data_IF_552663297032
#
_entry.id   IF_552663297032
#
_cell.length_a   1.000
_cell.length_b   1.000
_cell.length_c   1.000
_cell.angle_alpha   90.00
_cell.angle_beta   90.00
_cell.angle_gamma   90.00
#
_symmetry.space_group_name_H-M   'P 1'
#
loop_
_entity.id
_entity.type
_entity.pdbx_description
1 polymer ?
#
# COMPACT_ATOMS: atom_id res chain seq x y z
N UNK A 1 38.99 13.76 29.68
CA UNK A 1 39.16 13.18 28.39
C UNK A 1 37.76 12.91 27.46
N UNK A 2 36.90 13.72 26.82
CA UNK A 2 35.54 13.75 26.13
C UNK A 2 36.22 12.34 24.95
N UNK A 3 35.45 11.40 24.96
CA UNK A 3 35.86 10.53 23.70
C UNK A 3 34.50 10.81 22.96
N UNK A 4 35.05 11.33 21.60
CA UNK A 4 34.12 11.80 20.80
C UNK A 4 34.02 10.22 20.54
N UNK A 5 32.33 9.82 20.27
CA UNK A 5 31.83 9.12 19.73
C UNK A 5 31.89 8.99 17.99
N UNK A 6 33.03 8.60 17.58
CA UNK A 6 32.65 8.91 16.00
C UNK A 6 31.42 7.94 15.39
N UNK A 7 30.63 8.37 14.56
CA UNK A 7 29.16 8.02 14.53
C UNK A 7 29.65 6.90 13.14
N UNK A 8 29.92 5.68 12.89
CA UNK A 8 30.37 4.79 11.97
C UNK A 8 29.41 4.95 10.93
N UNK A 9 28.96 6.14 10.05
CA UNK A 9 28.24 5.37 9.15
C UNK A 9 27.91 4.21 8.58
N UNK A 10 27.18 2.88 8.83
CA UNK A 10 26.91 2.03 8.06
C UNK A 10 27.04 2.33 6.73
N UNK A 11 27.42 1.26 6.31
CA UNK A 11 27.23 1.01 4.99
C UNK A 11 25.64 0.78 4.57
N UNK A 12 25.50 1.41 3.33
CA UNK A 12 23.85 1.23 2.63
C UNK A 12 23.63 -0.72 2.55
N UNK A 13 22.22 -1.08 3.10
CA UNK A 13 21.68 -1.90 3.52
C UNK A 13 21.41 -2.64 1.78
N UNK A 14 22.13 -3.39 1.30
CA UNK A 14 21.64 -4.20 0.32
C UNK A 14 20.48 -4.32 0.09
N UNK A 15 20.00 -4.49 -1.70
CA UNK A 15 18.60 -4.54 -1.45
C UNK A 15 18.43 -6.11 -1.60
N UNK A 16 19.52 -7.02 -1.24
CA UNK A 16 19.19 -8.39 -1.06
C UNK A 16 18.85 -8.50 0.55
N UNK A 17 19.92 -7.78 1.11
CA UNK A 17 19.48 -7.77 2.52
C UNK A 17 17.75 -7.02 3.11
N UNK A 18 17.72 -6.11 2.25
CA UNK A 18 16.68 -5.26 2.32
C UNK A 18 14.98 -6.33 2.15
N UNK A 19 15.26 -7.24 1.07
CA UNK A 19 14.40 -8.38 0.69
C UNK A 19 14.30 -9.32 2.32
N UNK A 20 15.25 -10.08 2.51
CA UNK A 20 15.70 -10.92 3.41
C UNK A 20 14.79 -10.61 4.85
N UNK A 21 15.10 -9.02 5.41
CA UNK A 21 14.89 -8.26 6.53
C UNK A 21 12.78 -8.22 6.03
N UNK A 22 12.94 -7.38 5.49
CA UNK A 22 11.33 -6.97 5.05
C UNK A 22 10.14 -8.75 4.74
N UNK A 23 11.05 -9.74 4.16
CA UNK A 23 10.60 -11.13 4.04
C UNK A 23 9.89 -11.89 5.53
N UNK A 24 10.91 -11.72 6.47
CA UNK A 24 10.74 -12.05 7.71
C UNK A 24 10.09 -10.91 8.45
N UNK A 25 9.91 -9.43 8.53
CA UNK A 25 9.23 -8.89 9.35
C UNK A 25 7.99 -8.78 8.96
N UNK A 26 7.22 -9.31 7.44
CA UNK A 26 6.14 -9.53 7.30
C UNK A 26 5.72 -11.01 7.71
N UNK A 27 6.30 -11.98 7.63
CA UNK A 27 6.46 -13.23 7.89
C UNK A 27 5.73 -13.39 9.14
N UNK A 28 6.57 -12.75 10.15
CA UNK A 28 6.16 -12.85 11.31
C UNK A 28 5.71 -11.83 11.96
N UNK A 29 4.72 -10.98 11.24
CA UNK A 29 3.55 -10.10 11.23
C UNK A 29 4.17 -9.01 12.54
N UNK A 30 5.18 -8.60 12.48
CA UNK A 30 6.01 -7.20 12.87
C UNK A 30 5.20 -5.88 13.13
N UNK A 31 4.45 -5.68 12.63
CA UNK A 31 3.15 -4.62 12.72
C UNK A 31 2.08 -4.77 13.67
N UNK A 32 1.81 -6.38 13.73
CA UNK A 32 1.04 -7.33 14.52
C UNK A 32 -0.76 -6.91 14.13
N UNK A 33 -1.05 -6.63 12.95
CA UNK A 33 -1.92 -6.61 12.13
C UNK A 33 -2.90 -7.59 12.09
N UNK A 34 -2.67 -9.24 12.89
CA UNK A 34 -3.58 -10.30 12.60
C UNK A 34 -3.98 -10.15 14.28
N UNK A 35 -4.41 -9.67 15.37
CA UNK A 35 -4.64 -9.57 16.39
C UNK A 35 -3.82 -8.95 17.45
N UNK A 36 -4.83 -9.02 18.46
CA UNK A 36 -4.05 -8.17 19.96
C UNK A 36 -2.92 -8.97 20.30
N UNK A 37 -1.85 -8.25 20.74
CA UNK A 37 -0.47 -8.94 21.67
C UNK A 37 -0.72 -9.07 22.91
N UNK A 38 -0.75 -9.88 23.73
CA UNK A 38 -0.34 -9.96 24.91
C UNK A 38 0.87 -9.45 25.62
N UNK A 39 1.92 -8.63 24.26
CA UNK A 39 3.28 -8.38 25.07
C UNK A 39 3.57 -8.11 23.40
N UNK A 40 3.58 -6.63 23.15
CA UNK A 40 3.68 -6.22 21.55
C UNK A 40 5.07 -6.04 21.38
N UNK A 41 5.74 -4.91 22.39
CA UNK A 41 7.44 -5.06 22.95
C UNK A 41 8.48 -6.17 22.41
N UNK A 42 8.53 -7.26 23.38
CA UNK A 42 8.57 -8.55 23.64
C UNK A 42 8.93 -9.01 22.28
N UNK A 43 7.77 -9.58 21.40
CA UNK A 43 7.79 -9.87 20.47
C UNK A 43 8.56 -9.24 19.22
N UNK A 44 8.14 -8.04 19.31
CA UNK A 44 8.95 -7.07 18.19
C UNK A 44 10.66 -7.57 18.02
N UNK A 45 11.00 -7.63 19.48
CA UNK A 45 12.50 -7.43 20.10
C UNK A 45 12.55 -8.74 19.85
N UNK A 46 11.77 -10.44 19.80
CA UNK A 46 12.43 -11.52 19.48
C UNK A 46 12.39 -11.55 17.79
N UNK A 47 11.32 -10.87 16.78
CA UNK A 47 11.16 -10.26 15.13
C UNK A 47 12.60 -9.73 15.07
N UNK A 48 12.94 -8.98 15.59
CA UNK A 48 14.07 -8.43 15.55
C UNK A 48 15.90 -9.34 15.21
N UNK A 49 15.75 -9.87 16.69
CA UNK A 49 16.57 -10.63 16.67
C UNK A 49 16.68 -11.92 15.66
N UNK A 50 15.01 -12.38 14.63
CA UNK A 50 15.54 -13.48 14.08
C UNK A 50 15.93 -12.45 12.74
N UNK A 51 15.96 -11.49 12.43
CA UNK A 51 15.97 -10.85 11.40
C UNK A 51 17.98 -10.41 11.61
N UNK A 52 17.99 -9.94 12.54
CA UNK A 52 19.80 -9.63 12.79
C UNK A 52 20.37 -11.64 12.80
N UNK A 53 19.88 -12.47 12.96
CA UNK A 53 20.34 -13.65 13.11
C UNK A 53 20.70 -14.18 11.53
N UNK A 54 19.29 -13.67 10.42
CA UNK A 54 19.23 -13.88 9.35
C UNK A 54 20.63 -13.52 8.57
N UNK A 55 20.43 -12.03 8.45
CA UNK A 55 21.46 -11.40 7.78
C UNK A 55 23.00 -11.86 8.35
N UNK A 56 22.91 -11.96 9.34
CA UNK A 56 24.19 -12.60 9.88
C UNK A 56 24.68 -14.04 9.49
N UNK A 57 23.95 -14.65 9.22
CA UNK A 57 24.37 -15.98 8.72
C UNK A 57 24.18 -16.31 6.79
N UNK A 58 23.51 -15.75 6.30
CA UNK A 58 23.37 -15.42 5.19
C UNK A 58 23.90 -14.73 4.18
N UNK A 59 24.42 -13.32 4.80
CA UNK A 59 25.34 -12.47 4.09
C UNK A 59 26.57 -12.13 4.87
N UNK A 60 27.02 -12.60 6.03
CA UNK A 60 27.81 -12.50 7.24
C UNK A 60 28.04 -10.83 7.45
N UNK A 61 26.58 -10.03 7.50
CA UNK A 61 26.44 -9.05 8.08
C UNK A 61 25.84 -8.65 9.46
N UNK A 62 26.55 -7.61 9.81
CA UNK A 62 25.80 -7.40 11.29
C UNK A 62 25.07 -5.97 11.56
N UNK A 63 23.53 -6.05 11.58
CA UNK A 63 23.47 -4.84 11.53
C UNK A 63 22.44 -4.43 13.43
N UNK A 64 22.54 -3.45 13.55
CA UNK A 64 22.08 -3.14 14.99
C UNK A 64 20.36 -2.98 14.68
N UNK A 65 19.95 -3.64 15.74
CA UNK A 65 18.46 -3.29 15.81
C UNK A 65 17.92 -2.04 15.55
N UNK A 66 17.75 -1.53 15.99
CA UNK A 66 17.40 0.51 15.47
C UNK A 66 18.09 1.01 14.48
N UNK A 67 19.23 0.19 14.12
CA UNK A 67 19.51 0.97 12.04
C UNK A 67 18.53 0.11 11.37
N UNK A 68 18.10 -1.38 11.71
CA UNK A 68 16.33 -1.98 11.36
C UNK A 68 15.40 -1.45 11.31
N UNK A 69 14.72 -1.34 12.52
CA UNK A 69 13.52 -0.54 12.62
C UNK A 69 13.60 1.02 11.92
N UNK A 70 14.29 1.76 11.69
CA UNK A 70 14.88 2.72 11.22
C UNK A 70 14.35 2.62 9.70
N UNK A 71 15.55 1.57 8.90
CA UNK A 71 14.99 1.28 7.96
C UNK A 71 13.45 1.04 7.43
N UNK A 72 13.12 -0.22 8.17
CA UNK A 72 11.66 -0.30 8.43
C UNK A 72 10.60 1.11 8.31
N UNK A 73 10.73 1.81 9.20
CA UNK A 73 10.02 3.46 9.16
C UNK A 73 10.21 3.26 8.32
N UNK A 74 11.24 4.13 7.07
CA UNK A 74 11.65 4.63 6.26
C UNK A 74 10.96 4.54 5.08
N UNK A 75 10.93 2.50 4.99
CA UNK A 75 10.20 1.69 3.67
C UNK A 75 8.66 2.06 4.33
N UNK A 76 7.86 2.05 5.13
CA UNK A 76 6.63 2.21 5.40
C UNK A 76 5.82 3.59 5.05
N UNK A 77 6.95 4.82 5.11
CA UNK A 77 6.34 5.80 4.69
C UNK A 77 6.54 6.06 3.39
N UNK A 78 7.71 5.65 3.14
CA UNK A 78 8.34 5.51 1.26
C UNK A 78 6.58 5.15 0.41
N UNK A 79 5.91 3.65 0.90
CA UNK A 79 5.30 3.12 0.89
C UNK A 79 3.87 4.14 0.87
N UNK A 80 3.39 5.03 2.28
CA UNK A 80 2.60 5.43 2.01
C UNK A 80 2.27 6.85 1.31
N UNK A 81 3.57 6.97 1.19
CA UNK A 81 3.87 8.40 0.20
C UNK A 81 3.18 8.29 -1.26
N UNK A 82 3.53 7.05 -1.67
CA UNK A 82 3.25 6.23 -3.37
C UNK A 82 1.70 6.21 -2.95
N UNK A 83 1.21 5.49 -2.28
CA UNK A 83 0.09 5.46 -2.62
C UNK A 83 -0.89 6.88 -2.00
N UNK A 84 -0.58 7.79 -1.33
CA UNK A 84 -1.35 9.15 -1.26
C UNK A 84 -1.13 10.31 -2.52
N UNK A 85 0.01 9.93 -3.20
CA UNK A 85 0.48 10.57 -4.54
C UNK A 85 -0.21 9.79 -5.51
N UNK A 86 -0.42 8.52 -5.73
CA UNK A 86 -1.65 7.51 -6.79
C UNK A 86 -2.98 8.06 -6.04
N UNK A 87 -3.07 8.13 -4.78
CA UNK A 87 -4.92 8.32 -4.82
C UNK A 87 -4.87 10.43 -4.72
N UNK A 88 -4.10 10.86 -4.71
CA UNK A 88 -3.85 12.24 -5.70
C UNK A 88 -4.46 12.29 -6.97
N UNK A 89 -3.48 11.63 -7.12
CA UNK A 89 -3.65 11.83 -9.06
C UNK A 89 -5.16 11.24 -9.41
N UNK A 90 -5.25 9.64 -8.99
CA UNK A 90 -7.06 9.68 -9.26
C UNK A 90 -7.79 10.28 -9.15
N UNK A 91 -7.78 11.24 -7.79
CA UNK A 91 -8.84 12.03 -7.34
C UNK A 91 -9.02 13.84 -7.78
N UNK A 92 -7.98 13.37 -8.75
CA UNK A 92 -7.67 15.17 -9.76
C UNK A 92 -8.20 14.53 -10.65
N UNK A 93 -7.86 13.19 -11.55
CA UNK A 93 -8.81 12.94 -12.41
C UNK A 93 -10.37 12.86 -12.50
N UNK A 94 -10.89 12.66 -11.44
CA UNK A 94 -12.26 12.93 -11.02
C UNK A 94 -12.74 13.89 -10.89
N UNK A 95 -11.78 15.56 -10.65
CA UNK A 95 -12.67 16.46 -10.26
C UNK A 95 -12.05 17.30 -11.96
N UNK A 96 -11.35 17.23 -12.51
CA UNK A 96 -10.84 18.24 -13.75
C UNK A 96 -10.81 17.35 -14.73
N UNK A 97 -11.30 16.32 -15.32
CA UNK A 97 -11.21 15.78 -16.64
C UNK A 97 -12.18 15.17 -17.37
N UNK A 98 -13.25 15.84 -17.86
CA UNK A 98 -14.34 15.33 -18.99
C UNK A 98 -14.69 16.41 -19.79
N UNK A 99 -14.72 17.93 -19.90
CA UNK A 99 -15.79 18.67 -20.55
C UNK A 99 -14.35 19.75 -21.37
N UNK A 100 -13.14 19.86 -20.74
CA UNK A 100 -12.57 21.40 -21.66
C UNK A 100 -11.55 21.09 -22.25
N UNK A 101 -10.79 19.77 -21.89
CA UNK A 101 -9.71 20.03 -22.71
C UNK A 101 -9.70 18.46 -23.85
N UNK A 102 -10.67 18.72 -24.55
CA UNK A 102 -10.96 17.41 -25.56
C UNK A 102 -10.89 17.91 -26.94
N UNK A 103 -10.73 19.47 -27.17
CA UNK A 103 -11.24 20.22 -28.52
C UNK A 103 -9.02 20.04 -28.94
N UNK A 104 -8.39 19.35 -28.17
CA UNK A 104 -6.96 19.63 -28.75
C UNK A 104 -6.27 18.47 -29.92
N UNK A 105 -7.29 17.01 -29.41
CA UNK A 105 -6.58 16.40 -30.42
C UNK A 105 -7.85 15.93 -31.69
N UNK A 106 -6.73 16.23 -33.04
CA UNK A 106 -7.19 16.23 -34.27
C UNK A 106 -6.98 14.97 -34.74
N UNK A 107 -6.58 13.66 -34.38
CA UNK A 107 -6.30 12.97 -35.23
C UNK A 107 -7.85 12.22 -34.98
N UNK A 108 -8.21 11.44 -36.02
CA UNK A 108 -9.76 10.89 -36.69
C UNK A 108 -9.77 9.78 -35.73
N UNK A 109 -9.06 9.10 -35.65
CA UNK A 109 -8.54 7.83 -34.05
C UNK A 109 -9.20 8.44 -32.65
N UNK A 110 -8.64 9.60 -32.64
CA UNK A 110 -8.29 10.27 -30.93
C UNK A 110 -10.05 10.47 -30.42
N UNK A 111 -10.34 11.12 -31.67
CA UNK A 111 -12.44 11.27 -32.06
C UNK A 111 -12.89 9.85 -31.90
N UNK A 112 -12.81 8.81 -32.35
CA UNK A 112 -13.25 7.87 -32.28
C UNK A 112 -13.16 6.75 -31.05
N UNK A 113 -12.26 7.00 -30.89
CA UNK A 113 -11.84 6.28 -29.27
C UNK A 113 -12.44 7.38 -28.50
N UNK A 114 -12.37 8.50 -28.48
CA UNK A 114 -13.45 9.57 -27.37
C UNK A 114 -15.09 8.98 -27.51
N UNK A 115 -15.41 8.40 -28.36
CA UNK A 115 -16.79 8.51 -28.51
C UNK A 115 -17.14 7.15 -27.92
N UNK A 116 -15.77 5.52 -28.42
CA UNK A 116 -15.87 4.84 -27.55
C UNK A 116 -15.90 4.91 -26.20
N UNK A 117 -15.12 5.65 -25.56
CA UNK A 117 -14.87 6.07 -24.05
C UNK A 117 -16.05 6.33 -23.71
N UNK A 118 -16.81 7.52 -24.26
CA UNK A 118 -18.22 7.64 -24.15
C UNK A 118 -19.65 7.15 -23.86
N UNK A 119 -19.54 6.31 -24.31
CA UNK A 119 -20.55 5.13 -24.84
C UNK A 119 -20.57 3.86 -23.82
N UNK A 120 -19.15 3.62 -23.51
CA UNK A 120 -18.78 2.97 -22.42
C UNK A 120 -18.65 3.77 -21.24
N UNK A 121 -18.75 4.47 -20.96
CA UNK A 121 -19.22 5.56 -19.74
C UNK A 121 -20.66 5.33 -19.34
N UNK A 122 -21.48 5.37 -20.55
CA UNK A 122 -22.85 5.69 -19.74
C UNK A 122 -23.48 4.23 -20.22
N UNK A 123 -22.36 2.66 -20.87
CA UNK A 123 -23.18 1.75 -20.15
C UNK A 123 -22.89 1.18 -18.60
N UNK A 124 -21.81 1.80 -18.12
CA UNK A 124 -21.30 1.92 -16.97
C UNK A 124 -22.30 1.96 -15.95
N UNK A 125 -22.45 3.89 -16.10
CA UNK A 125 -23.35 4.11 -15.27
C UNK A 125 -24.83 2.99 -14.86
N UNK A 126 -25.18 2.99 -16.23
CA UNK A 126 -26.19 1.66 -16.27
C UNK A 126 -26.22 0.86 -15.25
N UNK A 127 -25.67 -0.28 -15.86
CA UNK A 127 -24.84 -0.99 -14.62
C UNK A 127 -24.90 -0.89 -13.52
N UNK A 128 -24.20 0.34 -13.34
CA UNK A 128 -24.32 0.55 -11.41
C UNK A 128 -25.83 1.07 -11.03
N UNK A 129 -26.28 1.46 -11.41
CA UNK A 129 -27.72 1.63 -11.25
C UNK A 129 -28.52 0.22 -11.03
N UNK A 130 -28.71 -0.42 -11.91
CA UNK A 130 -29.04 -1.83 -12.10
C UNK A 130 -28.52 -2.65 -10.70
N UNK A 131 -27.07 -2.56 -10.73
CA UNK A 131 -26.72 -3.07 -9.32
C UNK A 131 -27.30 -2.77 -7.85
N UNK A 132 -26.86 -1.61 -7.91
CA UNK A 132 -28.06 -0.83 -6.75
C UNK A 132 -29.48 -0.74 -6.53
N UNK A 133 -30.30 -1.09 -7.26
CA UNK A 133 -31.49 -2.19 -7.68
C UNK A 133 -31.57 -3.28 -7.05
N UNK A 134 -30.90 -3.79 -7.25
CA UNK A 134 -30.79 -5.69 -7.57
C UNK A 134 -29.62 -5.63 -5.55
N UNK A 135 -29.20 -4.69 -5.35
CA UNK A 135 -28.89 -4.46 -3.71
C UNK A 135 -29.99 -4.28 -2.72
N UNK A 136 -30.79 -3.09 -3.10
CA UNK A 136 -31.91 -2.71 -2.43
C UNK A 136 -32.93 -3.32 -2.13
N UNK A 137 -33.47 -4.83 -3.33
CA UNK A 137 -34.34 -5.83 -3.51
C UNK A 137 -33.83 -6.85 -2.85
N UNK A 138 -32.46 -6.76 -2.85
CA UNK A 138 -32.16 -7.73 -1.37
C UNK A 138 -32.03 -7.80 -0.18
N UNK A 139 -31.51 -6.29 0.03
CA UNK A 139 -32.33 -5.79 1.44
C UNK A 139 -33.45 -5.51 2.30
N UNK A 140 -34.52 -5.46 1.10
CA UNK A 140 -35.93 -5.79 1.32
C UNK A 140 -36.24 -7.40 1.53
N UNK A 141 -35.75 -7.89 1.20
CA UNK A 141 -35.95 -9.48 1.34
C UNK A 141 -35.88 -10.15 2.67
N UNK A 142 -34.08 -9.67 2.95
CA UNK A 142 -33.81 -9.93 4.24
C UNK A 142 -34.54 -9.35 5.33
N UNK A 143 -34.91 -7.91 5.42
CA UNK A 143 -35.51 -7.73 6.18
C UNK A 143 -37.32 -7.87 6.49
N UNK A 144 -37.28 -8.49 5.06
CA UNK A 144 -38.94 -9.38 5.47
C UNK A 144 -38.67 -10.63 6.13
N UNK A 145 -37.57 -11.67 5.74
CA UNK A 145 -37.79 -12.55 6.30
C UNK A 145 -37.23 -12.60 8.22
N UNK A 146 -36.68 -11.50 8.36
CA UNK A 146 -36.05 -11.60 9.71
C UNK A 146 -37.21 -10.76 10.30
N UNK A 147 -38.38 -10.94 9.75
CA UNK A 147 -39.30 -10.35 10.74
C UNK A 147 -40.49 -11.53 11.19
N UNK A 148 -40.24 -12.64 10.33
CA UNK A 148 -41.18 -14.04 10.34
C UNK A 148 -39.76 -14.60 11.93
#
# INVERSE_FOLDING_TARGET
>A
MSRSRRRFKAPNMSFIEMVEMVDILKRDDYDGQHGPYSNPNVRKGKIMAKVVKSLHRNFGVRRPKDQLRKRWSDLKLREQDQYRKIKRVLQKRDVDVVEEEITHFTSASAQILIGEIMVCNRDLQKIKEDINDVEKRLKNIIGVLGRI
#
